data_IF_260348556150
#
_entry.id   IF_260348556150
#
_cell.length_a   1.000
_cell.length_b   1.000
_cell.length_c   1.000
_cell.angle_alpha   90.00
_cell.angle_beta   90.00
_cell.angle_gamma   90.00
#
_symmetry.space_group_name_H-M   'P 1'
#
loop_
_entity.id
_entity.type
_entity.pdbx_description
1 polymer ?
#
# COMPACT_ATOMS: atom_id res chain seq x y z
N UNK A 1 31.58 -23.91 -53.54
CA UNK A 1 31.07 -23.43 -55.40
C UNK A 1 29.66 -23.13 -54.90
N UNK A 2 29.16 -21.85 -54.90
CA UNK A 2 28.27 -21.34 -55.35
C UNK A 2 26.81 -22.46 -55.62
N UNK A 3 25.35 -22.11 -54.84
CA UNK A 3 24.92 -21.13 -55.38
C UNK A 3 23.20 -20.74 -54.07
N UNK A 4 23.19 -19.62 -54.66
CA UNK A 4 21.82 -18.69 -53.43
C UNK A 4 20.49 -19.62 -54.48
N UNK A 5 19.48 -19.38 -53.11
CA UNK A 5 18.38 -19.43 -53.57
C UNK A 5 17.29 -18.60 -52.33
N UNK A 6 16.73 -17.15 -52.51
CA UNK A 6 15.97 -16.59 -51.76
C UNK A 6 14.50 -16.70 -52.66
N UNK A 7 13.42 -16.66 -51.34
CA UNK A 7 12.25 -16.46 -52.29
C UNK A 7 11.44 -16.63 -50.34
N UNK A 8 11.24 -14.93 -49.67
CA UNK A 8 10.14 -14.38 -49.44
C UNK A 8 8.72 -14.30 -49.55
N UNK A 9 7.97 -14.00 -48.17
CA UNK A 9 6.90 -13.43 -48.24
C UNK A 9 5.97 -14.60 -47.31
N UNK A 10 6.23 -14.12 -46.50
CA UNK A 10 4.54 -15.32 -45.43
C UNK A 10 4.53 -14.59 -43.79
N UNK A 11 4.14 -13.15 -43.76
CA UNK A 11 3.00 -13.08 -42.19
C UNK A 11 2.20 -13.88 -42.21
N UNK A 12 3.08 -14.48 -40.96
CA UNK A 12 1.88 -14.75 -39.55
C UNK A 12 1.38 -13.70 -38.35
N UNK A 13 1.21 -13.00 -38.51
CA UNK A 13 0.53 -12.41 -37.18
C UNK A 13 0.42 -13.62 -36.03
N UNK A 14 1.41 -14.13 -35.30
CA UNK A 14 1.71 -15.10 -34.72
C UNK A 14 0.82 -14.50 -33.30
N UNK A 15 -0.59 -15.09 -33.12
CA UNK A 15 -1.30 -14.42 -32.22
C UNK A 15 -0.24 -14.11 -30.39
N UNK A 16 -0.35 -13.27 -30.29
CA UNK A 16 0.57 -13.30 -28.53
C UNK A 16 0.17 -14.20 -27.59
N UNK A 17 0.38 -15.13 -27.46
CA UNK A 17 0.04 -16.13 -26.08
C UNK A 17 -0.20 -15.60 -25.24
N UNK A 18 -1.78 -15.43 -24.86
CA UNK A 18 -1.80 -14.97 -23.69
C UNK A 18 -0.51 -15.54 -22.52
N UNK A 19 -0.02 -14.89 -21.56
CA UNK A 19 0.89 -15.00 -20.73
C UNK A 19 0.10 -16.26 -19.41
N UNK A 20 0.56 -16.97 -19.41
CA UNK A 20 0.12 -18.09 -18.72
C UNK A 20 -0.52 -17.46 -17.11
N UNK A 21 -1.89 -17.63 -16.92
CA UNK A 21 -2.47 -17.20 -15.76
C UNK A 21 -2.12 -17.90 -14.67
N UNK A 22 -1.59 -17.47 -13.28
CA UNK A 22 -0.48 -18.41 -12.60
C UNK A 22 -1.60 -18.96 -12.04
N UNK A 23 -1.45 -20.10 -11.21
CA UNK A 23 -2.50 -20.64 -10.57
C UNK A 23 -2.25 -20.66 -9.29
N UNK A 24 -2.91 -19.60 -8.56
CA UNK A 24 -2.91 -19.62 -7.29
C UNK A 24 -4.04 -20.66 -6.28
N UNK A 25 -2.97 -21.69 -4.95
CA UNK A 25 -3.87 -22.32 -4.82
C UNK A 25 -4.61 -22.34 -3.86
N UNK A 26 -4.41 -20.96 -2.91
CA UNK A 26 -5.53 -20.56 -1.57
C UNK A 26 -4.78 -19.47 -1.93
N UNK A 27 -6.25 -18.14 -1.24
CA UNK A 27 -6.40 -16.83 -0.92
C UNK A 27 -7.24 -16.95 0.50
N UNK A 28 -6.58 -15.67 1.48
CA UNK A 28 -7.20 -14.81 1.79
C UNK A 28 -8.47 -13.98 1.97
N UNK A 29 -9.23 -13.62 2.04
CA UNK A 29 -9.99 -13.01 1.93
C UNK A 29 -10.82 -12.47 3.66
N UNK A 30 -11.13 -10.93 3.27
CA UNK A 30 -11.95 -10.47 4.61
C UNK A 30 -12.87 -9.70 4.12
N UNK A 31 -14.18 -10.49 4.12
CA UNK A 31 -15.24 -10.02 4.13
C UNK A 31 -15.34 -8.95 5.12
N UNK A 32 -15.58 -8.88 6.03
CA UNK A 32 -15.84 -7.93 7.39
C UNK A 32 -14.99 -6.56 6.81
N UNK A 33 -13.60 -6.46 6.66
CA UNK A 33 -12.97 -5.53 6.45
C UNK A 33 -13.00 -4.80 4.64
N UNK A 34 -13.76 -5.71 3.97
CA UNK A 34 -14.42 -5.22 2.89
C UNK A 34 -15.71 -4.50 2.88
N UNK A 35 -16.61 -5.30 4.04
CA UNK A 35 -17.94 -4.15 4.17
C UNK A 35 -17.54 -2.98 5.42
N UNK A 36 -16.65 -2.89 5.93
CA UNK A 36 -16.24 -1.58 6.63
C UNK A 36 -15.56 -0.63 5.42
N UNK A 37 -15.16 -1.69 4.87
CA UNK A 37 -14.34 -0.07 3.59
C UNK A 37 -15.56 0.00 2.86
N UNK A 38 -16.69 -0.32 2.66
CA UNK A 38 -17.75 -0.13 1.84
C UNK A 38 -18.38 0.95 2.63
N UNK A 39 -18.61 1.19 3.99
CA UNK A 39 -18.95 1.79 4.88
C UNK A 39 -18.50 3.39 4.95
N UNK A 40 -17.11 2.94 4.91
CA UNK A 40 -16.08 4.17 5.34
C UNK A 40 -16.68 4.70 3.46
N UNK A 41 -16.34 4.50 2.80
CA UNK A 41 -16.21 5.09 1.41
C UNK A 41 -17.51 5.81 1.00
N UNK A 42 -18.98 5.37 1.42
CA UNK A 42 -20.14 5.87 1.52
C UNK A 42 -20.05 7.01 2.54
N UNK A 43 -19.49 7.06 3.83
CA UNK A 43 -19.15 8.02 4.45
C UNK A 43 -18.28 9.03 4.26
N UNK A 44 -17.36 8.93 3.86
CA UNK A 44 -16.27 10.31 2.79
C UNK A 44 -16.79 10.84 1.73
N UNK A 45 -17.55 9.89 1.04
CA UNK A 45 -18.39 10.73 -0.42
C UNK A 45 -18.95 11.39 0.26
N UNK A 46 -20.13 11.21 0.75
CA UNK A 46 -21.32 11.98 1.70
C UNK A 46 -20.71 13.44 2.17
N UNK A 47 -19.34 13.23 3.14
CA UNK A 47 -19.12 14.15 3.53
C UNK A 47 -17.94 15.08 2.87
N UNK A 48 -17.68 14.73 1.69
CA UNK A 48 -16.44 15.26 1.13
C UNK A 48 -15.42 15.64 1.85
N UNK A 49 -15.17 14.53 2.52
CA UNK A 49 -13.92 14.25 2.95
C UNK A 49 -12.64 13.40 2.88
N UNK A 50 -12.00 12.80 3.68
CA UNK A 50 -10.84 11.80 3.72
C UNK A 50 -10.61 10.86 4.53
N UNK A 51 -10.06 10.05 4.59
CA UNK A 51 -9.97 8.63 5.80
C UNK A 51 -8.45 8.18 5.62
N UNK A 52 -7.63 8.03 6.18
CA UNK A 52 -6.13 7.39 6.56
C UNK A 52 -6.46 5.74 7.56
N UNK A 53 -5.87 4.71 6.82
CA UNK A 53 -5.55 3.75 7.10
C UNK A 53 -4.37 3.45 6.89
N UNK A 54 -3.52 2.44 8.14
CA UNK A 54 -2.20 2.54 8.41
C UNK A 54 -2.38 1.16 9.22
N UNK A 55 -1.81 0.12 8.05
CA UNK A 55 -1.49 -1.16 9.14
C UNK A 55 -0.14 -1.81 7.96
N UNK A 56 -0.19 -3.28 8.49
CA UNK A 56 1.08 -3.76 7.58
C UNK A 56 0.21 -4.63 6.75
N UNK A 57 0.69 -4.81 5.38
CA UNK A 57 -0.10 -5.43 4.41
C UNK A 57 0.59 -5.26 2.68
N UNK A 58 0.44 -5.46 1.99
CA UNK A 58 0.40 -5.55 0.42
C UNK A 58 -0.76 -4.93 -0.43
N UNK A 59 -0.36 -4.37 -1.52
CA UNK A 59 -1.48 -4.20 -3.02
C UNK A 59 -1.81 -5.26 -3.20
N UNK A 60 -1.36 -6.58 -3.20
CA UNK A 60 -1.82 -7.41 -3.57
C UNK A 60 -2.83 -8.82 -2.98
N UNK A 61 -3.00 -9.56 -3.34
CA UNK A 61 -3.99 -10.28 -2.48
C UNK A 61 -3.13 -11.37 -1.49
N UNK A 62 -3.37 -10.88 -0.60
CA UNK A 62 -2.70 -11.97 0.25
C UNK A 62 -2.94 -14.20 0.18
N UNK A 63 -1.92 -14.49 0.43
CA UNK A 63 -2.31 -15.96 0.64
C UNK A 63 -1.93 -16.86 1.83
N UNK A 64 -0.93 -16.34 2.92
CA UNK A 64 -0.63 -17.07 3.74
C UNK A 64 -0.55 -16.35 4.86
N UNK A 65 -1.27 -15.39 5.55
CA UNK A 65 -0.70 -13.85 6.25
C UNK A 65 -1.52 -14.21 7.28
N UNK A 66 -2.12 -15.43 7.88
CA UNK A 66 -2.59 -15.43 9.56
C UNK A 66 -1.47 -15.89 10.31
N UNK A 67 -1.30 -15.01 11.48
CA UNK A 67 0.08 -15.36 12.48
C UNK A 67 -1.31 -14.77 13.81
N UNK A 68 -0.53 -16.17 14.71
CA UNK A 68 -0.72 -15.92 16.04
C UNK A 68 0.31 -15.04 16.83
N UNK A 69 -0.16 -14.14 17.75
CA UNK A 69 0.70 -13.07 18.46
C UNK A 69 0.46 -13.32 19.78
N UNK A 70 1.80 -13.71 20.56
CA UNK A 70 1.90 -14.08 22.20
C UNK A 70 2.77 -13.25 22.76
N UNK A 71 2.69 -12.81 24.23
CA UNK A 71 3.80 -11.82 24.09
C UNK A 71 4.80 -11.58 23.48
N UNK A 72 4.31 -10.66 22.27
CA UNK A 72 5.39 -10.19 21.35
C UNK A 72 6.46 -11.44 20.32
N UNK A 73 5.98 -12.68 20.51
CA UNK A 73 6.46 -13.53 19.50
C UNK A 73 5.30 -14.53 18.68
N UNK A 74 5.67 -14.62 17.46
CA UNK A 74 5.11 -15.53 16.73
C UNK A 74 4.68 -16.42 17.05
N UNK A 75 3.75 -16.95 17.25
CA UNK A 75 3.15 -17.99 17.84
C UNK A 75 1.97 -18.87 17.03
N UNK A 76 1.78 -20.15 17.16
CA UNK A 76 0.68 -21.34 15.84
C UNK A 76 -0.66 -20.41 16.62
N UNK A 77 -1.42 -19.60 15.31
CA UNK A 77 -2.60 -19.62 15.46
C UNK A 77 -3.16 -20.00 16.59
N UNK A 78 -3.48 -21.55 16.77
CA UNK A 78 -4.34 -22.75 17.51
C UNK A 78 -3.60 -22.57 18.55
N UNK A 79 -2.59 -21.94 19.06
CA UNK A 79 -1.59 -22.92 20.08
C UNK A 79 -2.73 -22.46 21.85
N UNK A 80 -2.96 -21.16 21.27
CA UNK A 80 -3.89 -20.94 22.60
C UNK A 80 -5.22 -20.54 22.64
N UNK A 81 -6.35 -20.68 21.79
CA UNK A 81 -7.87 -20.06 21.80
C UNK A 81 -8.16 -18.98 22.72
N UNK A 82 -8.28 -17.76 22.42
CA UNK A 82 -8.80 -16.67 23.41
C UNK A 82 -7.31 -16.33 23.95
N UNK A 83 -6.28 -16.52 23.70
CA UNK A 83 -4.76 -15.98 24.38
C UNK A 83 -4.33 -15.55 23.87
N UNK A 84 -4.43 -15.90 22.07
CA UNK A 84 -3.27 -15.66 21.16
C UNK A 84 -4.26 -14.33 20.32
N UNK A 85 -3.37 -13.24 20.34
CA UNK A 85 -3.88 -12.26 19.20
C UNK A 85 -4.19 -12.84 17.40
N UNK A 86 -4.58 -12.58 16.99
CA UNK A 86 -4.63 -13.41 15.65
C UNK A 86 -5.05 -11.57 14.74
N UNK A 87 -3.66 -11.80 14.05
CA UNK A 87 -2.89 -10.81 12.81
C UNK A 87 -3.08 -11.57 11.64
N UNK A 88 -3.79 -10.85 10.61
CA UNK A 88 -3.81 -11.08 8.81
C UNK A 88 -3.16 -10.02 7.99
N UNK A 89 -2.09 -9.64 7.32
CA UNK A 89 -1.76 -8.80 6.09
C UNK A 89 -3.46 -8.36 5.63
N UNK A 90 -3.27 -6.86 5.42
CA UNK A 90 -4.34 -5.74 5.16
C UNK A 90 -4.29 -6.35 3.35
N UNK A 91 -5.39 -6.57 2.51
CA UNK A 91 -5.03 -6.20 1.13
C UNK A 91 -5.58 -4.88 0.65
N UNK A 92 -4.89 -3.95 0.85
CA UNK A 92 -4.83 -2.38 0.19
C UNK A 92 -5.71 -3.02 -1.37
N UNK A 93 -5.24 -3.81 -2.26
CA UNK A 93 -5.69 -3.44 -3.23
C UNK A 93 -7.23 -4.08 -3.73
N UNK A 94 -7.42 -4.79 -2.73
CA UNK A 94 -9.10 -5.30 -2.81
C UNK A 94 -9.86 -3.40 -1.89
N UNK A 95 -9.15 -3.19 -1.18
CA UNK A 95 -9.63 -1.69 -0.46
C UNK A 95 -9.94 -0.60 -1.95
N UNK A 96 -8.74 -0.94 -2.45
CA UNK A 96 -8.81 0.36 -3.82
C UNK A 96 -10.11 0.04 -4.05
N UNK A 97 -9.88 -1.05 -4.76
CA UNK A 97 -11.12 -1.76 -5.95
C UNK A 97 -12.85 -1.09 -5.38
N UNK A 98 -12.95 -1.52 -3.81
CA UNK A 98 -13.95 -1.00 -3.06
C UNK A 98 -14.46 0.00 -3.21
N UNK A 99 -13.26 1.37 -3.07
CA UNK A 99 -13.49 2.63 -3.23
C UNK A 99 -13.72 2.78 -4.82
N UNK A 100 -12.63 2.22 -5.82
CA UNK A 100 -13.57 2.62 -7.16
C UNK A 100 -14.91 2.35 -7.17
N UNK A 101 -15.82 0.96 -6.77
CA UNK A 101 -16.62 0.67 -7.29
C UNK A 101 -17.82 1.15 -6.57
N UNK A 102 -17.70 2.70 -5.62
CA UNK A 102 -18.72 3.30 -4.82
C UNK A 102 -19.72 4.21 -5.54
N UNK A 103 -19.14 5.26 -5.86
CA UNK A 103 -20.14 6.49 -7.12
C UNK A 103 -19.27 7.16 -8.05
N UNK A 104 -17.70 6.91 -7.79
CA UNK A 104 -16.52 7.66 -8.94
C UNK A 104 -16.36 9.04 -7.56
N UNK A 105 -17.02 9.76 -6.92
CA UNK A 105 -16.54 10.44 -6.46
C UNK A 105 -15.28 10.71 -5.36
N UNK A 106 -14.65 9.79 -5.48
CA UNK A 106 -13.12 9.07 -4.27
C UNK A 106 -12.20 8.90 -4.88
N UNK A 107 -11.14 9.39 -4.46
CA UNK A 107 -9.73 9.16 -5.37
C UNK A 107 -9.39 8.09 -3.98
N UNK A 108 -8.36 7.86 -4.19
CA UNK A 108 -7.02 7.36 -3.83
C UNK A 108 -5.59 7.08 -4.36
N UNK A 109 -4.61 8.16 -3.86
CA UNK A 109 -3.35 7.81 -4.13
C UNK A 109 -2.58 6.90 -4.23
N UNK A 110 -1.47 6.38 -4.88
CA UNK A 110 -0.73 5.13 -4.84
C UNK A 110 -0.48 4.72 -3.28
N UNK A 111 -0.66 3.83 -2.95
CA UNK A 111 -0.03 3.04 -1.58
C UNK A 111 1.41 3.93 -1.24
N UNK A 112 1.31 4.15 0.41
CA UNK A 112 2.82 4.31 0.28
C UNK A 112 3.39 3.77 1.89
N UNK A 113 4.80 3.39 1.62
CA UNK A 113 5.61 2.70 2.41
C UNK A 113 5.08 3.96 3.66
N UNK A 114 4.94 3.31 5.05
CA UNK A 114 5.18 4.57 6.36
C UNK A 114 5.79 5.17 6.99
N UNK A 115 7.80 4.78 5.95
CA UNK A 115 8.29 5.33 5.87
C UNK A 115 8.38 6.80 5.15
N UNK A 116 8.13 6.51 4.44
CA UNK A 116 7.97 7.35 2.86
C UNK A 116 6.42 8.60 3.19
N UNK A 117 5.87 8.13 3.70
CA UNK A 117 4.43 8.95 3.91
C UNK A 117 5.15 9.75 5.66
N UNK A 118 5.79 9.15 6.08
CA UNK A 118 6.29 9.84 7.65
C UNK A 118 7.08 10.90 7.43
N UNK A 119 8.08 10.44 6.22
CA UNK A 119 8.98 11.41 5.64
C UNK A 119 8.64 13.03 5.33
N UNK A 120 7.73 12.66 4.12
CA UNK A 120 6.95 13.49 3.74
C UNK A 120 5.96 14.59 4.66
N UNK A 121 5.25 13.63 5.32
CA UNK A 121 4.68 14.21 6.60
C UNK A 121 5.81 15.39 7.36
N UNK A 122 7.02 15.14 7.40
CA UNK A 122 8.22 16.16 8.27
C UNK A 122 8.42 15.10 9.08
N UNK A 123 8.44 14.26 9.56
CA UNK A 123 9.00 13.09 10.59
C UNK A 123 10.14 13.76 11.18
N UNK A 124 11.38 14.17 10.29
CA UNK A 124 12.45 14.67 10.98
C UNK A 124 12.69 16.22 11.43
N UNK A 125 11.85 17.04 10.90
CA UNK A 125 11.72 18.49 11.84
C UNK A 125 10.97 17.98 12.99
N UNK A 126 10.24 17.46 13.13
CA UNK A 126 9.37 17.39 14.51
C UNK A 126 9.94 16.67 15.44
N UNK A 127 10.71 15.94 14.76
CA UNK A 127 11.72 14.97 16.05
C UNK A 127 12.74 15.92 16.67
N UNK A 128 13.60 17.17 15.37
CA UNK A 128 14.27 18.07 15.75
C UNK A 128 13.41 18.83 16.41
N UNK A 129 12.42 19.23 16.20
CA UNK A 129 11.86 20.10 17.16
C UNK A 129 11.64 19.81 18.87
N UNK A 130 11.29 18.31 18.95
CA UNK A 130 10.53 17.10 20.10
C UNK A 130 12.23 17.54 21.03
N UNK A 131 13.65 17.02 20.30
CA UNK A 131 15.24 17.41 20.51
C UNK A 131 15.35 18.51 21.40
N UNK A 132 15.03 19.71 20.50
CA UNK A 132 15.40 20.91 21.46
C UNK A 132 14.98 21.38 22.47
N UNK A 133 13.61 21.07 22.76
CA UNK A 133 12.94 21.01 23.88
C UNK A 133 13.08 19.58 25.06
N UNK A 134 13.72 19.38 24.87
CA UNK A 134 13.84 17.44 25.51
C UNK A 134 15.70 17.51 26.46
N UNK A 135 15.32 17.84 27.48
CA UNK A 135 16.91 18.08 28.56
C UNK A 135 17.16 16.53 28.96
N UNK A 136 16.08 15.60 28.85
CA UNK A 136 17.17 14.63 29.49
C UNK A 136 17.20 13.96 28.31
N UNK A 137 18.67 12.69 28.79
CA UNK A 137 19.42 12.39 27.74
C UNK A 137 18.67 10.82 27.48
N UNK A 138 18.05 10.49 28.60
CA UNK A 138 17.12 9.19 28.66
C UNK A 138 15.68 9.15 27.50
N UNK A 139 14.88 10.45 27.27
CA UNK A 139 14.08 10.52 26.85
C UNK A 139 14.58 10.83 25.60
N UNK A 140 15.26 11.70 25.55
CA UNK A 140 16.17 12.10 24.05
C UNK A 140 16.55 10.85 23.12
N UNK A 141 17.39 10.00 23.78
CA UNK A 141 17.48 8.40 23.20
C UNK A 141 16.33 7.73 22.74
N UNK A 142 15.27 7.99 23.51
CA UNK A 142 14.11 6.75 23.58
C UNK A 142 13.28 7.64 22.25
N UNK A 143 13.31 9.17 21.75
CA UNK A 143 12.46 9.64 20.76
C UNK A 143 13.07 9.05 19.86
N UNK A 144 14.39 9.71 19.63
CA UNK A 144 15.14 9.30 18.28
C UNK A 144 15.48 7.40 17.68
N UNK A 145 15.32 6.57 19.14
CA UNK A 145 15.07 4.90 19.02
C UNK A 145 13.98 4.88 18.48
N UNK A 146 12.66 5.44 18.85
CA UNK A 146 10.95 5.14 18.52
C UNK A 146 10.30 5.80 16.67
N UNK A 147 11.24 6.81 17.14
CA UNK A 147 11.54 7.73 15.77
C UNK A 147 12.02 6.69 14.48
N UNK A 148 13.54 6.05 14.64
CA UNK A 148 14.01 5.35 13.79
C UNK A 148 13.27 4.15 13.56
N UNK A 149 12.75 3.36 14.56
CA UNK A 149 12.00 2.21 14.56
C UNK A 149 10.84 2.42 13.44
N UNK A 150 10.06 3.28 13.62
CA UNK A 150 8.51 3.94 12.41
C UNK A 150 9.17 3.64 10.84
N UNK A 151 10.31 4.07 10.77
CA UNK A 151 10.60 4.44 9.33
C UNK A 151 12.05 3.26 9.28
N UNK A 152 12.66 2.36 9.93
CA UNK A 152 13.18 1.50 10.04
C UNK A 152 12.66 0.43 8.54
N UNK A 153 13.94 0.18 7.83
CA UNK A 153 13.52 -0.82 6.71
C UNK A 153 15.28 -1.94 6.98
N UNK A 154 15.04 -3.54 6.89
CA UNK A 154 13.69 -3.76 7.35
C UNK A 154 13.20 -3.43 8.60
N UNK A 155 11.78 -3.75 8.61
CA UNK A 155 11.04 -3.00 9.83
C UNK A 155 9.64 -2.85 9.27
N UNK A 156 8.95 -2.11 10.47
CA UNK A 156 8.11 -0.39 10.87
C UNK A 156 7.69 0.24 9.49
N UNK A 157 9.27 0.20 8.79
CA UNK A 157 8.93 1.35 8.13
C UNK A 157 8.66 1.16 6.50
N UNK A 158 9.02 -0.76 6.03
CA UNK A 158 8.27 -1.10 5.04
C UNK A 158 7.51 -2.07 5.24
N UNK A 159 7.20 -2.89 5.95
CA UNK A 159 6.10 -3.42 6.47
C UNK A 159 4.78 -2.31 6.72
N UNK A 160 4.99 -1.95 7.23
CA UNK A 160 3.31 -0.87 7.23
C UNK A 160 3.33 0.06 5.94
N UNK A 161 2.15 0.27 5.39
CA UNK A 161 1.32 0.89 4.39
C UNK A 161 0.45 1.93 4.83
N UNK A 162 0.44 3.17 4.00
CA UNK A 162 -0.52 4.38 4.13
C UNK A 162 -1.50 4.46 2.82
N UNK A 163 -2.56 3.99 3.51
CA UNK A 163 -3.48 3.71 2.42
C UNK A 163 -4.83 5.03 2.61
N UNK A 164 -4.80 6.24 1.58
CA UNK A 164 -6.02 7.33 1.84
C UNK A 164 -7.21 7.01 0.59
N UNK A 165 -7.75 7.68 1.17
CA UNK A 165 -9.35 7.81 0.95
C UNK A 165 -9.83 8.91 0.84
N UNK A 166 -10.03 9.61 -0.81
CA UNK A 166 -10.10 11.35 -0.33
C UNK A 166 -11.62 11.36 -0.91
N UNK A 167 -12.61 12.35 -0.67
CA UNK A 167 -13.41 12.87 -2.07
C UNK A 167 -12.29 13.55 -3.02
N UNK A 168 -12.67 13.91 -4.30
CA UNK A 168 -11.56 14.21 -5.47
C UNK A 168 -11.85 15.73 -4.82
N UNK A 169 -12.69 16.53 -4.63
CA UNK A 169 -12.71 17.55 -4.26
C UNK A 169 -11.52 18.06 -3.02
N UNK A 170 -11.20 17.24 -2.01
CA UNK A 170 -10.75 17.27 -1.03
C UNK A 170 -9.00 17.27 -1.26
N UNK A 171 -8.18 18.24 -1.46
CA UNK A 171 -6.57 18.72 -2.02
C UNK A 171 -6.43 18.48 -3.57
N UNK A 172 -6.81 19.13 -4.25
CA UNK A 172 -6.84 20.00 -5.74
C UNK A 172 -5.64 19.51 -6.33
N UNK A 173 -4.80 20.17 -5.79
CA UNK A 173 -2.95 19.66 -5.83
C UNK A 173 -2.28 18.25 -5.45
N UNK A 174 -3.27 17.28 -4.75
CA UNK A 174 -2.57 15.87 -4.56
C UNK A 174 -3.09 15.85 -2.66
N UNK A 175 -2.79 14.66 -2.04
CA UNK A 175 -3.26 14.02 -0.78
C UNK A 175 -1.82 14.76 0.09
N UNK A 176 -1.78 15.10 1.18
CA UNK A 176 -1.16 15.49 1.84
C UNK A 176 -0.33 14.03 2.61
N UNK A 177 0.95 14.18 2.45
CA UNK A 177 1.67 12.92 2.82
C UNK A 177 1.85 12.13 1.45
N UNK A 178 1.12 11.94 0.50
CA UNK A 178 1.67 11.19 -0.24
C UNK A 178 1.57 11.93 -1.59
N UNK A 179 3.21 11.36 -2.32
CA UNK A 179 4.11 11.67 -3.16
C UNK A 179 3.02 11.42 -4.14
N UNK A 180 2.43 12.50 -5.11
CA UNK A 180 1.82 11.85 -6.52
C UNK A 180 2.40 11.15 -7.00
N UNK A 181 2.30 9.83 -7.32
CA UNK A 181 3.16 9.08 -8.33
C UNK A 181 2.84 10.43 -9.60
N UNK A 182 3.87 10.37 -10.49
CA UNK A 182 4.00 11.56 -11.84
C UNK A 182 2.77 10.92 -12.24
N UNK A 183 2.19 11.61 -12.53
CA UNK A 183 0.94 11.05 -13.98
C UNK A 183 1.76 10.50 -15.50
N UNK A 184 1.99 8.75 -14.92
CA UNK A 184 2.93 8.22 -15.88
C UNK A 184 2.49 7.74 -17.03
N UNK A 185 1.08 8.01 -16.87
CA UNK A 185 0.42 8.10 -18.28
C UNK A 185 0.27 9.15 -19.28
N UNK A 186 0.70 10.14 -18.41
CA UNK A 186 0.91 11.45 -19.42
C UNK A 186 2.27 11.47 -19.76
N UNK A 187 3.36 10.81 -18.89
CA UNK A 187 4.73 10.86 -19.44
C UNK A 187 4.84 10.14 -20.34
N UNK A 188 4.60 9.20 -20.27
CA UNK A 188 4.48 7.91 -21.57
C UNK A 188 3.44 8.43 -22.68
N UNK A 189 2.51 8.95 -22.84
CA UNK A 189 1.78 9.71 -23.87
C UNK A 189 3.01 10.74 -24.40
N UNK A 190 3.62 12.08 -23.66
CA UNK A 190 4.08 13.00 -24.21
C UNK A 190 5.44 12.30 -24.92
N UNK A 191 5.87 10.92 -24.51
CA UNK A 191 7.03 10.47 -25.04
C UNK A 191 6.76 9.65 -26.46
N UNK A 192 5.63 9.52 -27.33
CA UNK A 192 4.58 9.10 -28.12
C UNK A 192 4.20 9.67 -29.14
N UNK A 193 4.66 10.95 -28.92
CA UNK A 193 4.05 12.20 -30.03
C UNK A 193 5.49 12.84 -30.25
#
# INVERSE_FOLDING_TARGET
>A
GVSKGRSEGGGGREGGAADPVEVIESVEVSPGGISFVQQLCKRVSAVRGAALLIDYGADTTPEDSLRGIWQHRAVHPLSMPGCVDLSVDVDFGTLRRVAADTDGSLRCPPLSFQRDFLAAMGLEARINALLRQTEDKAQRRDLVRSAGRLVASPGMGTAYKVFALAHKDVGADGVAGFLEAPRLDEQLRAKKE
#
